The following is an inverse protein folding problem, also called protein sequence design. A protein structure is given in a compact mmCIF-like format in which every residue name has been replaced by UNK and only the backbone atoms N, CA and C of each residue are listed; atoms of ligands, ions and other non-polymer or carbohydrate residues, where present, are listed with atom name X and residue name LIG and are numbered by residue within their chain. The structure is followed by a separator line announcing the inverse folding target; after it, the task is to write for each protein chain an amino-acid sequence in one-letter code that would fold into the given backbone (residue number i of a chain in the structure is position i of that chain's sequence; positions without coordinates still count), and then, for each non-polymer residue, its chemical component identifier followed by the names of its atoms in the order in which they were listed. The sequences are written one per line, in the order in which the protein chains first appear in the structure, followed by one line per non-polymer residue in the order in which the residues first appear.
data_IF_001712509601
#
_entry.id   IF_001712509601
#
_cell.length_a   1.000
_cell.length_b   1.000
_cell.length_c   1.000
_cell.angle_alpha   90.00
_cell.angle_beta   90.00
_cell.angle_gamma   90.00
#
_symmetry.space_group_name_H-M   'P 1'
#
loop_
_entity.id
_entity.type
_entity.pdbx_description
1 polymer ?
#
# COMPACT_ATOMS: atom_id res chain seq x y z
N UNK A 1 -5.31 -17.95 0.37
CA UNK A 1 -4.93 -17.56 -0.73
C UNK A 1 -4.19 -15.92 -0.24
N UNK A 2 -3.53 -15.37 -0.72
CA UNK A 2 -3.49 -14.09 -0.12
C UNK A 2 -2.55 -12.97 -1.56
N UNK A 3 -2.84 -12.04 -1.59
CA UNK A 3 -2.81 -10.96 -2.53
C UNK A 3 -2.09 -10.02 -1.79
N UNK A 4 -1.14 -9.78 -2.18
CA UNK A 4 -0.14 -8.27 -1.65
C UNK A 4 -0.32 -7.08 -2.29
N UNK A 5 -0.87 -6.22 -1.39
CA UNK A 5 -1.64 -4.93 -2.08
C UNK A 5 -0.19 -4.04 -2.17
N UNK A 6 0.88 -4.67 -1.92
CA UNK A 6 1.68 -3.38 -1.89
C UNK A 6 3.41 -4.16 -1.90
N UNK A 7 3.63 -4.03 -3.26
CA UNK A 7 4.94 -4.30 -4.02
C UNK A 7 5.72 -4.00 -4.94
N UNK A 8 7.06 -4.19 -4.79
CA UNK A 8 7.94 -2.95 -5.82
C UNK A 8 8.88 -4.11 -5.81
N UNK A 9 8.95 -4.26 -7.63
CA UNK A 9 9.86 -5.42 -8.02
C UNK A 9 10.45 -4.32 -9.49
N UNK A 10 11.75 -4.42 -9.66
CA UNK A 10 12.44 -4.03 -10.98
C UNK A 10 12.66 -4.96 -11.88
N UNK A 11 12.84 -4.52 -13.10
CA UNK A 11 13.54 -5.27 -14.52
C UNK A 11 15.22 -5.53 -13.80
N UNK A 12 15.53 -4.81 -12.96
CA UNK A 12 17.29 -4.82 -13.07
C UNK A 12 17.35 -4.21 -11.73
N UNK A 13 18.49 -4.88 -11.48
CA UNK A 13 19.14 -4.43 -10.07
C UNK A 13 19.53 -2.57 -10.18
N UNK A 14 18.25 -2.05 -9.13
CA UNK A 14 18.64 -0.70 -9.18
C UNK A 14 20.51 0.26 -8.42
N UNK A 15 19.91 1.43 -8.70
CA UNK A 15 21.03 2.22 -8.10
C UNK A 15 22.27 1.54 -6.83
N UNK A 16 22.83 0.91 -6.40
CA UNK A 16 23.81 0.54 -5.35
C UNK A 16 24.72 1.74 -4.66
N UNK A 17 24.63 2.02 -4.02
CA UNK A 17 25.07 3.38 -3.65
C UNK A 17 26.31 3.05 -3.12
N UNK A 18 27.62 3.83 -3.46
CA UNK A 18 29.18 3.08 -3.33
C UNK A 18 29.20 2.96 -1.79
N UNK A 19 30.27 1.82 -1.53
CA UNK A 19 30.24 1.29 -0.12
C UNK A 19 29.20 0.34 0.22
N UNK A 20 28.05 -0.16 -0.56
CA UNK A 20 27.23 -1.13 -0.45
C UNK A 20 27.11 -2.73 -1.20
N UNK A 21 26.79 -2.99 -0.98
CA UNK A 21 27.04 -4.71 -1.46
C UNK A 21 25.95 -4.40 -2.39
N UNK A 22 25.90 -5.29 -3.57
CA UNK A 22 24.62 -5.69 -4.71
C UNK A 22 23.94 -6.07 -4.15
N UNK A 23 23.96 -7.01 -2.91
CA UNK A 23 22.80 -8.08 -2.22
C UNK A 23 21.98 -6.92 -1.30
N UNK A 24 22.72 -5.44 -1.12
CA UNK A 24 22.04 -4.36 -0.25
C UNK A 24 20.80 -3.46 -1.04
N UNK A 25 20.75 -4.23 -1.97
CA UNK A 25 19.65 -3.36 -3.27
C UNK A 25 18.42 -2.85 -2.36
N UNK A 26 17.88 -1.37 -2.91
CA UNK A 26 16.84 -0.77 -1.93
C UNK A 26 15.33 -1.71 -2.30
N UNK A 27 15.28 -2.05 -3.61
CA UNK A 27 14.33 -2.90 -3.86
C UNK A 27 14.60 -3.96 -4.52
N UNK A 28 13.81 -4.95 -4.31
CA UNK A 28 14.15 -6.53 -5.00
C UNK A 28 13.83 -6.35 -6.65
N UNK A 29 14.90 -7.25 -7.22
CA UNK A 29 14.09 -7.80 -8.85
C UNK A 29 12.98 -8.72 -9.08
N UNK A 30 12.25 -8.48 -10.36
CA UNK A 30 11.00 -9.15 -10.46
C UNK A 30 11.17 -10.81 -10.09
N UNK A 31 12.58 -11.07 -10.44
CA UNK A 31 12.93 -12.42 -9.74
C UNK A 31 12.90 -12.82 -8.45
N UNK A 32 13.48 -11.58 -7.54
CA UNK A 32 13.91 -11.88 -5.95
C UNK A 32 12.14 -11.56 -5.63
N UNK A 33 11.32 -10.93 -6.11
CA UNK A 33 9.95 -10.49 -5.30
C UNK A 33 9.39 -12.26 -5.94
N UNK A 34 9.55 -12.82 -7.01
CA UNK A 34 9.05 -13.91 -7.05
C UNK A 34 9.09 -15.06 -6.47
N UNK A 35 10.61 -15.41 -5.94
CA UNK A 35 11.50 -16.17 -5.19
C UNK A 35 10.74 -15.79 -3.48
N UNK A 36 10.47 -14.27 -2.92
CA UNK A 36 9.55 -13.73 -1.89
C UNK A 36 8.12 -14.25 -1.61
N UNK A 37 7.44 -14.47 -3.07
CA UNK A 37 6.07 -15.17 -2.95
C UNK A 37 5.36 -16.41 -2.74
N UNK A 38 6.88 -16.97 -3.63
CA UNK A 38 6.64 -18.84 -3.29
C UNK A 38 7.18 -18.65 -1.67
N UNK A 39 7.80 -18.14 -1.22
CA UNK A 39 8.52 -18.71 0.08
C UNK A 39 7.41 -18.04 1.11
N UNK A 40 6.77 -17.27 0.91
CA UNK A 40 5.79 -16.49 1.79
C UNK A 40 4.42 -16.90 1.57
N UNK A 41 4.17 -17.94 0.87
CA UNK A 41 2.76 -18.23 0.62
C UNK A 41 1.94 -17.22 -0.15
N UNK A 42 2.44 -16.05 -0.83
CA UNK A 42 1.95 -15.16 -1.70
C UNK A 42 1.64 -15.71 -3.09
N UNK A 43 0.27 -15.81 -3.50
CA UNK A 43 -0.14 -16.17 -4.98
C UNK A 43 -0.14 -14.95 -5.54
N UNK A 44 -0.41 -13.83 -5.62
CA UNK A 44 -0.54 -12.86 -6.49
C UNK A 44 -0.09 -11.07 -5.86
N UNK A 45 0.06 -10.01 -6.84
CA UNK A 45 0.53 -8.86 -5.89
C UNK A 45 0.37 -7.80 -6.98
N UNK A 46 -0.18 -6.53 -6.40
CA UNK A 46 0.04 -5.15 -6.67
C UNK A 46 1.29 -4.31 -6.47
N UNK A 47 1.83 -4.43 -8.17
CA UNK A 47 2.86 -3.56 -7.77
C UNK A 47 2.72 -2.01 -7.89
N UNK A 48 3.34 -1.13 -7.18
CA UNK A 48 3.25 0.23 -6.61
C UNK A 48 4.89 1.19 -7.83
N UNK A 49 4.80 1.57 -8.48
CA UNK A 49 5.83 2.27 -8.76
C UNK A 49 6.41 3.76 -7.87
N UNK A 50 7.77 3.25 -7.97
CA UNK A 50 8.65 4.29 -7.03
C UNK A 50 8.67 5.68 -8.16
N UNK A 51 8.18 6.48 -8.08
CA UNK A 51 8.15 7.64 -8.84
C UNK A 51 8.47 8.84 -8.20
N UNK A 52 8.10 8.83 -6.98
CA UNK A 52 8.66 10.31 -6.05
C UNK A 52 9.99 10.49 -5.67
N UNK A 53 10.89 11.45 -5.96
CA UNK A 53 11.81 12.08 -6.08
C UNK A 53 12.30 12.16 -4.56
N UNK A 54 11.77 12.45 -3.56
CA UNK A 54 11.22 12.99 -2.13
C UNK A 54 12.57 11.82 -1.34
N UNK A 55 11.91 10.47 -1.80
CA UNK A 55 12.96 9.48 -1.20
C UNK A 55 13.87 8.49 -1.62
N UNK A 56 13.98 8.55 -2.75
CA UNK A 56 14.83 7.61 -3.90
C UNK A 56 15.64 8.53 -4.93
N UNK A 57 16.54 7.86 -5.28
CA UNK A 57 17.75 8.25 -5.88
C UNK A 57 17.43 8.55 -7.47
N UNK A 58 16.51 7.08 -7.56
CA UNK A 58 16.22 7.08 -9.09
C UNK A 58 14.47 6.32 -8.98
N UNK A 59 14.19 6.48 -10.18
CA UNK A 59 12.83 6.47 -10.61
C UNK A 59 12.31 4.84 -11.71
N UNK A 60 11.06 4.66 -11.31
CA UNK A 60 10.59 3.30 -12.16
C UNK A 60 9.90 4.20 -13.19
N UNK A 61 9.93 4.21 -14.07
CA UNK A 61 9.40 4.07 -15.11
C UNK A 61 7.99 3.54 -15.34
N UNK A 62 7.01 4.50 -15.81
CA UNK A 62 5.22 3.79 -15.77
C UNK A 62 5.94 2.23 -17.10
N UNK A 63 6.49 2.50 -17.90
CA UNK A 63 6.83 1.50 -19.00
C UNK A 63 7.39 0.17 -18.55
N UNK A 64 8.29 0.31 -17.41
CA UNK A 64 9.30 -1.02 -16.68
C UNK A 64 7.80 -1.63 -16.22
N UNK A 65 7.30 -0.62 -15.36
CA UNK A 65 5.95 -1.61 -14.97
C UNK A 65 4.95 -2.04 -15.85
N UNK A 66 4.53 -1.45 -16.89
CA UNK A 66 3.76 -2.26 -17.81
C UNK A 66 4.59 -3.42 -18.44
N UNK A 67 5.90 -3.78 -18.29
CA UNK A 67 6.52 -4.50 -19.39
C UNK A 67 6.64 -5.24 -18.45
N UNK A 68 6.60 -5.40 -17.06
CA UNK A 68 7.21 -6.55 -15.92
C UNK A 68 5.03 -7.00 -15.79
N UNK A 69 4.62 -6.23 -15.58
CA UNK A 69 2.79 -7.08 -15.59
C UNK A 69 2.84 -7.79 -17.37
N UNK A 70 3.47 -7.01 -18.17
CA UNK A 70 3.30 -7.97 -19.42
C UNK A 70 3.90 -9.48 -19.43
N UNK A 71 5.45 -9.45 -18.75
CA UNK A 71 5.74 -10.95 -18.31
C UNK A 71 5.37 -11.51 -17.65
N UNK A 72 4.62 -11.07 -16.76
CA UNK A 72 3.98 -12.07 -15.57
C UNK A 72 2.86 -11.62 -15.58
N UNK A 73 1.67 -11.95 -16.37
CA UNK A 73 -0.20 -11.14 -16.13
C UNK A 73 -0.69 -12.26 -15.15
N UNK A 74 -0.47 -13.23 -14.54
CA UNK A 74 -0.70 -14.63 -13.60
C UNK A 74 -0.48 -14.18 -12.17
N UNK A 75 1.30 -13.08 -11.85
CA UNK A 75 1.38 -12.78 -11.07
C UNK A 75 1.26 -11.10 -10.18
N UNK A 76 0.82 -10.21 -11.57
CA UNK A 76 1.10 -8.96 -11.09
C UNK A 76 -0.27 -8.25 -11.51
N UNK A 77 -0.66 -7.22 -10.90
CA UNK A 77 -1.95 -6.03 -11.22
C UNK A 77 -0.71 -5.09 -11.01
N UNK A 78 -1.03 -3.41 -11.27
CA UNK A 78 -0.42 -2.61 -10.88
C UNK A 78 -1.23 -1.29 -10.70
N UNK A 79 -0.43 -0.43 -9.87
CA UNK A 79 -1.01 0.91 -10.29
C UNK A 79 -0.34 2.13 -11.12
N UNK A 80 -0.75 3.09 -11.50
CA UNK A 80 0.09 4.18 -11.64
C UNK A 80 0.60 4.90 -10.76
N UNK A 81 1.49 5.46 -10.93
CA UNK A 81 1.88 6.61 -9.78
C UNK A 81 1.94 8.29 -10.74
N UNK A 82 1.49 9.21 -9.90
CA UNK A 82 1.58 10.36 -10.38
C UNK A 82 2.78 11.05 -9.31
N UNK A 83 3.53 12.06 -9.84
CA UNK A 83 3.59 13.29 -8.85
C UNK A 83 3.10 14.32 -9.10
N UNK A 84 2.17 14.90 -7.74
CA UNK A 84 1.42 16.24 -7.98
C UNK A 84 1.98 17.26 -9.12
N UNK A 85 3.56 17.37 -8.67
CA UNK A 85 4.21 18.50 -9.31
C UNK A 85 4.15 18.24 -10.80
N UNK A 86 3.98 17.07 -11.25
CA UNK A 86 3.82 17.01 -12.78
C UNK A 86 3.39 18.25 -13.57
N UNK A 87 3.20 18.08 -14.94
CA UNK A 87 2.88 19.38 -15.54
C UNK A 87 3.09 20.68 -15.56
N UNK A 88 4.08 20.92 -15.19
CA UNK A 88 5.08 22.53 -14.48
C UNK A 88 4.81 23.02 -13.39
N UNK A 89 4.23 22.23 -12.57
CA UNK A 89 3.58 22.18 -11.18
C UNK A 89 2.38 23.43 -11.25
N UNK A 90 1.81 23.14 -12.21
CA UNK A 90 0.33 23.94 -12.14
C UNK A 90 -0.54 23.07 -11.56
N UNK A 91 -1.11 23.85 -10.82
CA UNK A 91 -2.17 23.92 -9.49
C UNK A 91 -3.92 23.08 -10.84
N UNK A 92 -3.93 23.42 -11.69
CA UNK A 92 -4.92 23.21 -12.72
C UNK A 92 -4.37 22.59 -13.59
N UNK A 93 -3.56 21.73 -13.69
CA UNK A 93 -2.91 20.84 -14.59
C UNK A 93 -4.24 19.69 -14.79
N UNK A 94 -4.66 19.17 -16.42
CA UNK A 94 -5.23 17.93 -16.11
C UNK A 94 -4.70 16.73 -16.43
N UNK A 95 -4.80 16.44 -15.34
CA UNK A 95 -4.48 14.25 -15.02
C UNK A 95 -5.36 13.51 -15.79
N UNK A 96 -6.71 14.28 -16.69
CA UNK A 96 -7.47 13.18 -17.15
C UNK A 96 -6.81 12.25 -18.26
N UNK A 97 -5.80 12.87 -19.27
CA UNK A 97 -5.25 11.97 -20.25
C UNK A 97 -4.22 11.27 -19.98
N UNK A 98 -3.61 11.38 -18.67
CA UNK A 98 -2.77 10.33 -18.15
C UNK A 98 -2.96 9.45 -17.27
N UNK A 99 -3.89 9.56 -16.51
CA UNK A 99 -5.32 8.45 -16.07
C UNK A 99 -5.50 7.48 -17.00
N UNK A 100 -6.14 8.30 -17.94
CA UNK A 100 -7.09 7.40 -19.07
C UNK A 100 -6.08 6.39 -20.21
N UNK A 101 -5.12 6.65 -20.57
CA UNK A 101 -4.20 6.16 -20.98
C UNK A 101 -3.60 5.01 -19.98
N UNK A 102 -3.28 5.13 -18.90
CA UNK A 102 -2.82 3.57 -17.81
C UNK A 102 -4.23 3.07 -17.84
N UNK A 103 -5.20 3.65 -17.70
CA UNK A 103 -6.42 2.86 -17.44
C UNK A 103 -6.64 2.04 -18.37
N UNK A 104 -6.76 2.32 -19.79
CA UNK A 104 -6.63 1.65 -20.79
C UNK A 104 -5.35 0.49 -20.88
N UNK A 105 -4.78 0.56 -20.07
CA UNK A 105 -3.26 -0.71 -20.32
C UNK A 105 -3.45 -1.35 -18.77
N UNK A 106 -4.29 -1.16 -18.37
CA UNK A 106 -4.37 -2.03 -16.92
C UNK A 106 -4.78 -1.83 -15.79
N UNK A 107 -3.84 -0.52 -15.63
CA UNK A 107 -3.79 0.09 -14.03
C UNK A 107 -4.74 -0.12 -13.33
N UNK A 108 -5.15 0.01 -12.54
CA UNK A 108 -5.77 -0.35 -10.95
C UNK A 108 -6.37 0.63 -10.25
N UNK A 109 -5.40 1.68 -10.07
CA UNK A 109 -5.44 3.17 -9.43
C UNK A 109 -4.19 3.77 -9.29
N UNK A 110 -3.97 4.75 -7.74
CA UNK A 110 -2.53 5.24 -7.81
C UNK A 110 -1.54 4.88 -6.85
N UNK A 111 -0.31 5.04 -6.75
CA UNK A 111 -0.14 4.94 -5.55
C UNK A 111 1.19 4.12 -5.87
N UNK A 112 2.45 3.70 -5.28
CA UNK A 112 2.59 4.97 -3.74
C UNK A 112 3.01 5.93 -4.07
N UNK A 113 1.81 6.87 -3.24
CA UNK A 113 2.44 8.02 -3.14
C UNK A 113 3.05 8.47 -2.02
N UNK A 114 4.46 9.31 -2.50
CA UNK A 114 5.45 9.42 -1.44
C UNK A 114 6.29 10.69 -1.45
N UNK A 115 5.41 11.51 -1.78
CA UNK A 115 5.41 12.84 -2.43
C UNK A 115 5.56 13.94 -0.47
N UNK A 116 6.79 14.59 -0.71
CA UNK A 116 6.26 15.26 0.59
C UNK A 116 5.56 16.54 0.48
N UNK A 117 4.49 16.71 0.57
CA UNK A 117 3.81 17.81 0.61
C UNK A 117 2.17 17.73 1.69
N UNK A 118 1.99 18.63 2.04
CA UNK A 118 0.85 18.78 2.64
C UNK A 118 -0.51 18.10 2.41
N UNK A 119 -1.19 17.53 2.36
CA UNK A 119 -2.89 17.45 2.07
C UNK A 119 -3.64 18.49 1.50
N UNK A 120 -3.08 19.74 2.06
CA UNK A 120 -3.78 20.83 1.52
C UNK A 120 -3.43 21.93 0.18
N UNK A 121 -2.21 21.38 0.20
CA UNK A 121 -1.66 21.60 -1.37
C UNK A 121 -2.00 22.02 -2.32
N UNK A 122 -2.44 22.87 -3.13
CA UNK A 122 -2.90 23.26 -4.28
C UNK A 122 -2.66 22.03 -5.25
N UNK A 123 -1.61 21.57 -5.54
CA UNK A 123 -1.33 20.93 -6.58
C UNK A 123 -1.27 19.09 -6.01
N UNK A 124 -1.58 18.73 -4.31
CA UNK A 124 -2.06 17.47 -4.23
C UNK A 124 -3.64 17.87 -4.45
N UNK A 125 -4.60 18.67 -3.94
CA UNK A 125 -5.60 18.83 -4.51
C UNK A 125 -6.37 18.57 -5.69
N UNK A 126 -5.52 19.12 -6.37
CA UNK A 126 -5.64 19.04 -8.19
C UNK A 126 -5.32 17.76 -8.24
N UNK A 127 -4.53 17.18 -7.75
CA UNK A 127 -4.33 15.37 -8.10
C UNK A 127 -5.45 14.66 -7.76
N UNK A 128 -5.97 15.13 -6.24
CA UNK A 128 -7.15 13.96 -5.63
C UNK A 128 -8.15 14.31 -6.12
N UNK A 129 -8.44 15.72 -6.77
CA UNK A 129 -9.63 15.73 -7.45
C UNK A 129 -9.83 14.78 -8.72
N UNK A 130 -8.48 14.62 -9.65
CA UNK A 130 -8.64 14.16 -10.78
C UNK A 130 -8.98 12.59 -10.22
N UNK A 131 -7.70 11.74 -9.28
CA UNK A 131 -8.66 10.48 -8.65
C UNK A 131 -9.58 9.60 -8.72
N UNK A 132 -10.25 11.37 -7.61
CA UNK A 132 -12.33 11.19 -7.44
C UNK A 132 -12.44 10.63 -8.70
N UNK A 133 -12.45 11.97 -9.61
CA UNK A 133 -13.13 12.01 -10.88
C UNK A 133 -14.04 10.78 -11.53
N UNK A 134 -12.15 9.95 -10.93
CA UNK A 134 -11.95 8.28 -11.99
C UNK A 134 -12.35 7.69 -10.64
N UNK A 135 -12.73 7.73 -9.34
CA UNK A 135 -12.98 6.83 -8.64
C UNK A 135 -12.05 5.48 -8.74
N UNK A 136 -10.48 5.86 -8.17
CA UNK A 136 -9.39 5.28 -8.28
C UNK A 136 -9.23 5.16 -6.81
N UNK A 137 -8.64 3.82 -6.39
CA UNK A 137 -7.81 3.28 -4.97
C UNK A 137 -6.93 3.88 -5.47
N UNK A 138 -6.74 4.72 -4.05
CA UNK A 138 -5.45 5.29 -3.76
C UNK A 138 -3.98 5.13 -2.66
N UNK A 139 -2.86 4.46 -3.11
CA UNK A 139 -2.02 4.03 -1.74
C UNK A 139 -1.06 5.07 -1.72
N UNK A 140 -0.85 5.47 -0.14
CA UNK A 140 -0.22 6.96 0.48
C UNK A 140 0.97 6.45 1.52
N UNK A 141 1.76 6.90 1.37
CA UNK A 141 2.70 6.81 2.33
C UNK A 141 2.39 8.50 3.26
N UNK A 142 2.56 8.19 4.81
CA UNK A 142 2.71 9.65 5.72
C UNK A 142 3.64 9.11 6.14
N UNK A 143 3.66 10.92 6.35
CA UNK A 143 5.51 11.51 7.25
C UNK A 143 4.82 12.44 7.92
N UNK A 144 5.42 12.31 9.37
CA UNK A 144 5.70 12.65 10.68
C UNK A 144 5.88 14.62 10.03
N UNK A 145 6.36 15.11 9.06
CA UNK A 145 7.49 16.64 9.13
C UNK A 145 7.41 16.60 7.91
N UNK A 146 7.20 17.91 7.21
CA UNK A 146 7.61 18.50 6.07
C UNK A 146 9.19 18.07 6.41
N UNK A 147 10.01 17.99 5.27
CA UNK A 147 11.37 17.31 4.64
C UNK A 147 11.94 16.11 5.62
N UNK A 148 13.16 15.97 5.43
CA UNK A 148 13.87 14.68 5.84
C UNK A 148 13.37 13.30 5.72
N UNK A 149 12.04 13.63 5.44
CA UNK A 149 11.65 11.69 5.35
C UNK A 149 10.07 11.90 4.35
N UNK A 150 10.07 10.97 3.73
CA UNK A 150 9.39 10.99 2.49
C UNK A 150 8.20 10.75 2.97
N UNK A 151 6.78 10.73 1.81
CA UNK A 151 5.42 10.98 2.60
C UNK A 151 4.20 12.04 2.35
N UNK A 152 3.51 12.04 2.61
CA UNK A 152 2.22 13.17 2.72
C UNK A 152 2.58 13.67 4.08
N UNK A 153 2.89 14.74 4.37
CA UNK A 153 3.01 15.33 5.52
C UNK A 153 1.97 15.26 6.50
N UNK A 154 1.29 14.96 7.72
CA UNK A 154 0.26 15.30 8.58
C UNK A 154 0.63 15.35 10.31
N UNK A 155 -0.44 16.14 10.81
CA UNK A 155 -0.64 16.26 12.39
C UNK A 155 -0.78 14.71 12.58
N UNK A 156 -0.42 14.66 14.00
CA UNK A 156 -0.47 13.45 14.53
C UNK A 156 -1.73 12.83 14.68
N UNK A 157 -2.89 13.87 14.91
CA UNK A 157 -4.55 14.00 14.24
C UNK A 157 -4.82 13.24 12.95
N UNK A 158 -4.13 13.27 11.85
CA UNK A 158 -4.16 13.15 10.90
C UNK A 158 -5.40 14.03 10.37
N UNK A 159 -5.66 15.09 10.93
CA UNK A 159 -6.64 16.23 10.48
C UNK A 159 -6.61 16.49 9.28
N UNK A 160 -5.49 16.11 8.62
CA UNK A 160 -5.08 16.26 6.81
C UNK A 160 -6.26 15.42 6.12
N UNK A 161 -5.77 13.99 6.03
CA UNK A 161 -6.26 12.79 6.15
C UNK A 161 -7.69 12.74 5.83
N UNK A 162 -8.44 13.41 7.20
CA UNK A 162 -9.70 13.77 7.67
C UNK A 162 -9.89 14.68 6.75
N UNK A 163 -9.84 15.75 6.23
CA UNK A 163 -10.36 16.50 5.21
C UNK A 163 -10.60 15.92 4.12
N UNK A 164 -9.65 15.36 3.64
CA UNK A 164 -9.83 15.17 1.86
C UNK A 164 -10.26 13.38 1.80
N UNK A 165 -10.09 12.52 2.92
CA UNK A 165 -11.63 11.66 3.15
C UNK A 165 -13.29 12.06 2.78
N UNK A 166 -13.33 13.32 3.87
CA UNK A 166 -14.53 13.39 3.83
C UNK A 166 -14.61 14.49 1.89
N UNK A 167 -13.78 15.45 1.72
CA UNK A 167 -13.64 16.23 0.28
C UNK A 167 -13.78 14.83 -0.64
N UNK A 168 -13.44 13.85 -0.90
CA UNK A 168 -13.19 13.02 -1.93
C UNK A 168 -13.85 11.77 -1.41
N UNK A 169 -14.73 11.47 -1.38
CA UNK A 169 -16.00 10.37 -1.06
C UNK A 169 -15.65 9.01 -1.80
N UNK A 170 -15.27 8.97 -3.49
CA UNK A 170 -15.45 8.23 -4.17
C UNK A 170 -14.05 7.80 -4.27
N UNK A 171 -12.84 8.15 -3.80
CA UNK A 171 -11.55 7.69 -3.63
C UNK A 171 -11.72 6.56 -2.42
N UNK A 172 -10.73 5.25 -2.50
CA UNK A 172 -11.05 4.31 -2.17
C UNK A 172 -9.29 4.78 -1.59
N UNK A 173 -9.21 5.03 0.14
CA UNK A 173 -7.80 5.29 0.44
C UNK A 173 -7.43 4.10 0.97
N UNK A 174 -5.86 4.39 0.81
CA UNK A 174 -5.32 2.92 1.01
C UNK A 174 -3.75 3.52 1.94
N UNK A 175 -4.06 3.51 3.39
CA UNK A 175 -3.47 4.05 4.58
C UNK A 175 -2.12 3.25 4.87
N UNK A 176 -0.81 3.57 4.67
CA UNK A 176 0.38 3.26 4.60
C UNK A 176 1.36 3.84 5.41
N UNK A 177 2.64 3.36 5.71
CA UNK A 177 3.48 3.51 6.71
C UNK A 177 4.06 3.08 8.11
N UNK A 178 4.84 3.59 8.64
CA UNK A 178 5.05 3.95 10.11
C UNK A 178 4.45 4.69 10.77
N UNK A 179 4.41 5.99 10.22
CA UNK A 179 3.59 7.37 11.08
C UNK A 179 1.84 7.11 10.33
N UNK A 180 1.71 6.31 9.57
CA UNK A 180 -0.11 6.03 9.51
C UNK A 180 -0.12 4.45 10.94
N UNK A 181 0.31 3.56 10.51
CA UNK A 181 0.23 2.27 11.64
C UNK A 181 0.51 2.93 13.27
N UNK A 182 1.57 3.86 13.17
CA UNK A 182 1.74 4.32 14.95
C UNK A 182 0.29 4.62 16.11
N UNK A 183 -0.15 5.54 14.71
CA UNK A 183 -1.37 6.01 15.25
C UNK A 183 -2.61 5.30 15.54
N UNK A 184 -2.48 3.88 15.43
CA UNK A 184 -4.15 3.07 16.05
C UNK A 184 -3.86 3.32 17.30
N UNK A 185 -2.76 3.70 18.74
CA UNK A 185 -2.68 3.96 19.49
C UNK A 185 -3.30 5.79 19.84
N UNK A 186 -3.82 5.86 20.98
CA UNK A 186 -4.08 7.71 21.28
C UNK A 186 -2.86 8.41 22.46
N UNK A 187 -1.92 7.58 22.59
CA UNK A 187 -0.59 7.83 23.34
C UNK A 187 0.10 8.71 22.13
N UNK A 188 0.44 9.74 22.13
CA UNK A 188 1.11 10.76 20.93
C UNK A 188 2.51 10.69 20.95
N UNK A 189 2.83 9.82 22.05
CA UNK A 189 4.65 9.76 22.37
C UNK A 189 5.04 9.02 21.81
N UNK A 190 4.96 7.87 20.84
CA UNK A 190 5.67 7.59 20.14
C UNK A 190 5.04 7.52 18.60
N UNK A 191 6.12 7.40 18.06
CA UNK A 191 6.60 7.59 16.31
C UNK A 191 7.02 6.43 15.94
N UNK A 192 7.16 5.61 14.57
CA UNK A 192 7.62 4.83 14.32
C UNK A 192 7.34 3.34 14.33
N UNK A 193 8.31 2.64 15.30
CA UNK A 193 7.11 1.30 15.46
C UNK A 193 7.12 1.24 17.84
N UNK A 194 6.04 1.92 18.08
CA UNK A 194 5.94 1.82 18.94
C UNK A 194 5.58 0.20 19.70
N UNK A 195 6.55 0.15 21.16
CA UNK A 195 5.96 -0.95 21.67
C UNK A 195 5.16 -0.76 23.04
N UNK A 196 4.55 -2.12 23.59
CA UNK A 196 3.56 -2.04 24.53
C UNK A 196 2.29 -1.72 23.94
N UNK A 197 0.99 -1.84 24.64
CA UNK A 197 -0.07 -2.04 24.80
C UNK A 197 -0.82 -1.10 23.80
N UNK A 198 -2.10 -0.87 23.24
CA UNK A 198 -2.81 -0.07 22.05
C UNK A 198 -3.54 1.13 23.29
N UNK A 199 -3.32 1.90 23.72
CA UNK A 199 -3.98 2.69 24.35
C UNK A 199 -4.99 3.85 23.26
N UNK A 200 -6.52 3.79 23.97
CA UNK A 200 -7.83 3.81 23.38
C UNK A 200 -7.35 5.30 22.62
N UNK A 201 -8.53 5.88 21.29
CA UNK A 201 -8.59 6.78 20.94
C UNK A 201 -7.59 7.00 19.93
N UNK A 202 -6.65 5.94 19.37
CA UNK A 202 -6.34 6.36 18.36
C UNK A 202 -6.54 6.44 17.01
N UNK A 203 -5.96 7.70 16.35
CA UNK A 203 -6.53 8.37 15.21
C UNK A 203 -7.28 7.43 14.06
N UNK A 204 -6.21 6.83 13.81
CA UNK A 204 -6.39 5.72 12.56
C UNK A 204 -7.65 4.20 12.93
N UNK A 205 -7.71 4.02 14.46
CA UNK A 205 -9.23 3.49 14.84
C UNK A 205 -10.28 4.20 14.37
N UNK A 206 -10.28 5.58 14.80
CA UNK A 206 -11.68 6.35 14.60
C UNK A 206 -12.18 7.08 13.38
N UNK A 207 -10.47 7.00 12.32
CA UNK A 207 -11.12 7.43 11.49
C UNK A 207 -11.49 5.40 10.37
N UNK A 208 -11.13 4.93 10.49
CA UNK A 208 -11.71 3.34 9.84
C UNK A 208 -13.03 3.04 10.29
N UNK A 209 -13.34 3.76 11.46
CA UNK A 209 -14.77 3.73 11.77
C UNK A 209 -15.40 4.78 10.88
N UNK A 210 -15.54 5.91 10.80
CA UNK A 210 -15.38 6.82 10.23
C UNK A 210 -16.32 6.81 9.13
N UNK A 211 -15.17 6.45 8.47
CA UNK A 211 -15.04 6.66 6.57
C UNK A 211 -15.01 5.76 5.90
N UNK A 212 -15.98 5.50 5.22
CA UNK A 212 -16.71 4.29 4.61
C UNK A 212 -15.04 3.85 3.23
N UNK A 213 -14.54 4.88 3.52
CA UNK A 213 -13.49 4.93 1.73
C UNK A 213 -12.03 5.06 2.29
N UNK A 214 -11.74 4.87 3.97
CA UNK A 214 -10.15 4.44 4.20
C UNK A 214 -10.45 3.18 4.43
N UNK A 215 -9.27 2.67 3.63
CA UNK A 215 -8.66 0.94 4.25
C UNK A 215 -7.12 0.98 5.01
N UNK A 216 -7.08 -0.06 5.72
CA UNK A 216 -5.88 -0.20 6.16
C UNK A 216 -4.87 -1.23 5.20
N UNK A 217 -3.91 -0.61 4.84
CA UNK A 217 -2.58 -1.41 4.25
C UNK A 217 -1.64 -1.86 4.95
N UNK A 218 -1.68 -3.17 5.50
CA UNK A 218 -0.97 -3.75 6.52
C UNK A 218 0.31 -3.60 6.18
N UNK A 219 0.73 -3.58 5.19
CA UNK A 219 2.47 -3.97 4.33
C UNK A 219 3.77 -3.28 5.44
N UNK A 220 4.59 -3.90 5.55
CA UNK A 220 5.90 -3.50 5.75
C UNK A 220 5.95 -3.63 7.03
N UNK A 221 6.89 -3.67 7.99
CA UNK A 221 7.31 -3.76 9.36
C UNK A 221 7.12 -3.26 10.54
N UNK A 222 5.91 -2.09 9.68
CA UNK A 222 5.05 -0.91 10.39
C UNK A 222 3.91 -1.57 11.03
N UNK A 223 2.96 -2.36 10.21
CA UNK A 223 1.67 -3.33 10.30
C UNK A 223 1.65 -4.02 10.68
N UNK A 224 2.70 -4.93 10.79
CA UNK A 224 3.45 -6.12 11.49
C UNK A 224 3.70 -5.44 13.24
N UNK A 225 4.33 -4.52 13.17
CA UNK A 225 4.33 -4.10 14.65
C UNK A 225 3.01 -3.82 15.20
N UNK A 226 2.24 -2.81 14.28
CA UNK A 226 0.89 -2.26 14.77
C UNK A 226 -0.22 -3.73 15.40
N UNK A 227 0.06 -4.92 14.93
CA UNK A 227 -0.87 -6.38 14.62
C UNK A 227 0.18 -7.08 16.11
N UNK A 228 1.28 -7.11 16.23
CA UNK A 228 2.23 -7.81 17.11
C UNK A 228 2.56 -7.15 18.87
N UNK A 229 2.27 -6.00 18.55
CA UNK A 229 2.64 -5.30 20.04
C UNK A 229 1.51 -5.71 20.90
N UNK A 230 0.12 -5.91 21.16
CA UNK A 230 -0.82 -5.91 21.42
C UNK A 230 -1.73 -6.76 21.44
N UNK A 231 -1.37 -8.85 21.65
CA UNK A 231 -2.53 -9.42 21.19
C UNK A 231 -4.12 -9.63 21.67
N UNK A 232 -4.39 -8.53 22.62
CA UNK A 232 -6.24 -8.44 22.92
C UNK A 232 -6.71 -7.43 21.68
N UNK A 233 -5.84 -6.44 21.81
CA UNK A 233 -6.12 -5.59 20.48
C UNK A 233 -6.25 -5.98 19.51
N UNK A 234 -5.60 -6.79 19.19
CA UNK A 234 -4.92 -7.02 17.34
C UNK A 234 -5.98 -8.08 17.14
N UNK A 235 -6.49 -8.99 18.44
CA UNK A 235 -8.03 -10.29 17.94
C UNK A 235 -8.78 -9.11 17.84
N UNK A 236 -9.50 -7.95 18.52
CA UNK A 236 -10.27 -7.08 18.14
C UNK A 236 -10.47 -6.80 17.13
N UNK A 237 -9.26 -5.80 16.66
CA UNK A 237 -8.86 -5.17 15.44
C UNK A 237 -9.74 -5.73 14.52
N UNK A 238 -8.54 -6.99 13.80
CA UNK A 238 -8.98 -7.47 12.95
C UNK A 238 -10.10 -8.00 12.57
N UNK A 239 -11.00 -8.69 14.30
CA UNK A 239 -12.55 -9.23 13.58
C UNK A 239 -13.25 -7.97 13.37
N UNK A 240 -12.81 -6.60 14.21
CA UNK A 240 -14.12 -5.46 13.75
C UNK A 240 -13.64 -4.81 12.31
N UNK A 241 -12.55 -4.81 11.92
CA UNK A 241 -12.08 -3.94 11.11
C UNK A 241 -11.64 -5.08 9.67
N UNK A 242 -11.99 -6.66 9.77
CA UNK A 242 -11.94 -7.43 8.69
C UNK A 242 -12.48 -7.18 7.36
N UNK A 243 -13.40 -5.90 6.78
CA UNK A 243 -13.67 -5.31 5.95
C UNK A 243 -12.97 -4.28 5.01
N UNK A 244 -11.92 -4.08 6.17
CA UNK A 244 -11.40 -2.48 5.88
C UNK A 244 -9.29 -2.50 5.61
N UNK A 245 -9.09 -4.26 6.19
CA UNK A 245 -7.89 -4.58 6.23
C UNK A 245 -7.07 -5.10 4.71
N UNK A 246 -6.28 -4.67 4.50
CA UNK A 246 -5.06 -5.62 2.87
C UNK A 246 -4.37 -5.67 3.73
N UNK A 247 -4.11 -7.12 3.09
CA UNK A 247 -2.84 -7.52 3.48
C UNK A 247 -1.76 -7.34 2.34
N UNK A 248 -0.33 -7.35 3.07
CA UNK A 248 0.86 -6.28 2.05
C UNK A 248 2.05 -6.61 2.40
N UNK A 249 3.11 -6.67 1.41
CA UNK A 249 4.43 -6.95 2.12
C UNK A 249 5.11 -5.93 2.44
N UNK A 250 5.00 -5.38 1.48
CA UNK A 250 5.97 -4.01 0.99
C UNK A 250 7.77 -4.76 0.93
N UNK A 251 7.96 -5.86 0.88
CA UNK A 251 9.20 -6.23 0.99
C UNK A 251 10.38 -6.11 -0.31
N UNK A 252 11.21 -4.99 0.48
CA UNK A 252 11.95 -3.82 -0.39
C UNK A 252 13.40 -4.84 -0.46
N UNK A 253 13.57 -5.78 0.32
CA UNK A 253 14.81 -6.45 0.33
C UNK A 253 14.29 -8.40 1.13
N UNK A 254 15.32 -8.98 0.57
CA UNK A 254 15.12 -10.70 1.03
C UNK A 254 14.81 -10.29 2.22
N UNK A 255 13.52 -10.93 2.89
CA UNK A 255 13.48 -11.49 4.13
C UNK A 255 13.74 -13.14 4.35
N UNK A 256 14.85 -13.00 5.07
CA UNK A 256 15.22 -14.29 5.35
C UNK A 256 14.24 -15.40 6.15
N UNK A 257 14.56 -16.61 6.06
CA UNK A 257 13.70 -17.81 6.57
C UNK A 257 13.35 -17.50 8.28
N UNK A 258 12.39 -17.78 8.79
CA UNK A 258 12.02 -17.85 10.38
C UNK A 258 12.19 -16.41 10.91
N UNK A 259 12.32 -14.95 10.13
CA UNK A 259 11.63 -14.13 10.46
C UNK A 259 9.90 -13.97 10.36
N UNK A 260 9.38 -13.69 11.18
CA UNK A 260 7.97 -13.18 11.22
C UNK A 260 7.36 -12.10 10.35
N UNK A 261 6.84 -12.31 9.24
CA UNK A 261 6.41 -11.56 8.55
C UNK A 261 4.56 -11.57 8.81
N UNK A 262 3.99 -10.65 8.37
CA UNK A 262 2.68 -10.59 8.36
C UNK A 262 1.90 -11.52 7.58
N UNK A 263 2.62 -12.84 6.73
CA UNK A 263 2.37 -13.76 6.21
C UNK A 263 2.36 -14.74 7.11
N UNK A 264 3.33 -15.49 7.97
CA UNK A 264 3.23 -15.86 8.56
C UNK A 264 2.14 -15.81 9.79
N UNK A 265 2.60 -14.35 10.18
CA UNK A 265 1.59 -14.20 11.60
C UNK A 265 0.07 -14.34 11.22
N UNK A 266 -0.10 -13.77 10.13
CA UNK A 266 -1.80 -14.35 10.23
C UNK A 266 -1.94 -15.42 9.67
N UNK A 267 -1.25 -16.45 9.49
CA UNK A 267 -1.10 -18.13 9.35
C UNK A 267 -1.00 -18.78 10.34
N UNK A 268 -0.18 -18.26 11.52
CA UNK A 268 -0.20 -18.55 12.89
C UNK A 268 -1.61 -18.11 13.41
N UNK A 269 -2.00 -17.21 13.28
CA UNK A 269 -3.23 -16.89 14.17
C UNK A 269 -4.68 -17.61 13.70
N UNK A 270 -4.73 -17.90 12.41
CA UNK A 270 -5.53 -18.60 12.08
C UNK A 270 -5.20 -20.23 12.31
N UNK A 271 -4.07 -20.35 12.63
CA UNK A 271 -3.75 -21.49 12.95
C UNK A 271 -3.90 -22.08 14.30
N UNK A 272 -4.41 -21.16 15.29
CA UNK A 272 -4.21 -20.97 16.87
C UNK A 272 -5.80 -20.48 16.75
N UNK A 273 -6.60 -20.16 15.96
CA UNK A 273 -7.79 -20.22 16.21
C UNK A 273 -8.14 -18.75 16.42
N UNK A 274 -7.37 -17.54 16.73
CA UNK A 274 -7.34 -16.53 17.28
C UNK A 274 -8.03 -15.36 15.92
N UNK A 275 -7.92 -15.93 14.86
CA UNK A 275 -9.24 -15.54 13.95
C UNK A 275 -9.86 -16.60 13.28
N UNK A 276 -11.26 -15.99 12.67
CA UNK A 276 -11.49 -17.03 11.97
C UNK A 276 -10.89 -17.34 10.54
N UNK A 277 -11.71 -17.93 9.70
CA UNK A 277 -11.26 -18.26 8.41
C UNK A 277 -12.21 -17.11 7.37
N UNK A 278 -13.20 -17.04 7.83
CA UNK A 278 -14.04 -15.60 7.29
C UNK A 278 -12.99 -14.29 7.44
N UNK A 279 -12.00 -14.02 8.58
CA UNK A 279 -11.57 -12.66 8.49
C UNK A 279 -9.86 -12.44 7.76
N UNK A 280 -9.39 -14.30 7.64
CA UNK A 280 -8.31 -14.72 6.91
C UNK A 280 -8.52 -14.19 5.45
N UNK A 281 -9.76 -14.71 5.32
CA UNK A 281 -9.88 -14.96 3.36
C UNK A 281 -10.16 -13.36 3.31
N UNK A 282 -11.26 -12.40 3.88
CA UNK A 282 -11.23 -11.52 3.74
C UNK A 282 -9.77 -9.92 3.88
N UNK A 283 -9.32 -9.99 5.07
CA UNK A 283 -8.08 -9.72 4.99
C UNK A 283 -6.75 -10.15 4.12
N UNK A 284 -6.82 -11.10 3.75
CA UNK A 284 -5.62 -11.99 2.77
C UNK A 284 -6.28 -11.36 1.03
N UNK A 285 -7.48 -11.85 0.54
CA UNK A 285 -7.89 -11.76 -0.40
C UNK A 285 -9.01 -11.20 -0.68
N UNK A 286 -10.17 -11.00 -0.03
CA UNK A 286 -11.38 -10.93 -0.87
C UNK A 286 -11.67 -9.37 -0.94
N UNK A 287 -11.04 -8.44 0.10
CA UNK A 287 -11.06 -7.35 0.29
C UNK A 287 -9.90 -6.23 -1.21
N UNK A 288 -8.97 -7.17 -0.87
CA UNK A 288 -8.32 -6.39 -2.09
C UNK A 288 -8.65 -7.24 -3.64
N UNK A 289 -9.54 -7.98 -4.10
CA UNK A 289 -10.29 -8.37 -5.24
C UNK A 289 -11.53 -7.58 -5.28
N UNK A 290 -12.40 -7.00 -4.02
CA UNK A 290 -13.19 -6.06 -4.45
C UNK A 290 -12.49 -4.68 -4.63
N UNK A 291 -11.70 -4.47 -3.78
CA UNK A 291 -11.28 -2.84 -3.92
C UNK A 291 -10.35 -2.62 -5.79
N UNK A 292 -10.15 -3.37 -5.94
CA UNK A 292 -9.59 -3.81 -7.28
C UNK A 292 -10.26 -4.20 -8.43
N UNK A 293 -11.15 -4.74 -8.23
CA UNK A 293 -12.38 -4.81 -9.43
C UNK A 293 -11.56 -6.31 -10.08
N UNK A 294 -11.33 -6.75 -9.60
CA UNK A 294 -10.65 -8.57 -9.84
C UNK A 294 -11.72 -9.25 -8.81
N UNK A 295 -12.36 -10.19 -9.56
CA UNK A 295 -13.53 -11.39 -9.13
C UNK A 295 -12.72 -12.81 -8.54
N UNK A 296 -13.22 -13.21 -8.28
CA UNK A 296 -12.82 -14.66 -7.31
C UNK A 296 -11.54 -15.47 -8.49
N UNK A 297 -10.69 -16.15 -8.06
CA UNK A 297 -9.73 -17.02 -8.58
C UNK A 297 -10.24 -17.69 -10.02
N UNK A 298 -11.27 -18.15 -9.75
CA UNK A 298 -12.25 -19.12 -10.85
C UNK A 298 -12.39 -18.00 -12.45
N UNK A 299 -12.72 -16.75 -12.16
CA UNK A 299 -13.00 -15.99 -13.14
C UNK A 299 -11.89 -15.46 -13.80
N UNK A 300 -10.71 -15.06 -13.05
CA UNK A 300 -9.24 -14.66 -14.12
C UNK A 300 -8.65 -15.99 -14.45
N UNK A 301 -9.47 -17.23 -13.84
CA UNK A 301 -8.63 -18.47 -14.64
C UNK A 301 -9.33 -18.35 -16.18
N UNK A 302 -10.39 -18.08 -16.25
CA UNK A 302 -11.49 -18.30 -17.50
C UNK A 302 -11.29 -16.54 -18.46
N UNK A 303 -10.86 -16.01 -17.89
CA UNK A 303 -10.67 -14.77 -18.80
C UNK A 303 -8.85 -14.90 -19.45
N UNK A 304 -8.45 -15.82 -18.14
CA UNK A 304 -6.78 -16.07 -19.31
C UNK A 304 -6.51 -17.10 -20.53
N UNK A 305 -7.99 -17.96 -20.20
CA UNK A 305 -8.09 -19.25 -21.39
C UNK A 305 -8.32 -18.67 -22.76
N UNK A 306 -9.74 -17.28 -22.76
CA UNK A 306 -10.48 -16.56 -23.75
C UNK A 306 -8.96 -15.68 -24.59
N UNK A 307 -8.14 -15.18 -23.94
CA UNK A 307 -7.11 -15.19 -24.76
C UNK A 307 -5.99 -15.47 -25.56
N UNK A 308 -5.59 -16.92 -25.29
CA UNK A 308 -4.84 -17.39 -25.95
C UNK A 308 -5.66 -18.28 -26.99
#
# INVERSE_FOLDING_TARGET
MKFDVHCHAFLTTGFVPKGKRMDDNFFLTVKGQLEMFDYHNIDKGLLLPVLNHDGFPYLQTMREIEDIVALHPDKFLYFMNMDPRMFMNDPKADFSRYIEYHLERGARGVGELSANLPWEHPLMDNMLYHINKYKLPFTFHISPTPYYVYGIYDDYNLSGLERVLNKYPDIRFFGHSAEFWSRISGDTQYRDYPKGPVEPGGPVVRLLETYPNLYGDMSAGSGLNALTRDPEFTKWFLDHFQDKLLFGTDFCGYVPKGKMTLSEFLDDRLADGSISQQVYDKVCWNNAAKQLGFETLDQLQQKGADRL
#
